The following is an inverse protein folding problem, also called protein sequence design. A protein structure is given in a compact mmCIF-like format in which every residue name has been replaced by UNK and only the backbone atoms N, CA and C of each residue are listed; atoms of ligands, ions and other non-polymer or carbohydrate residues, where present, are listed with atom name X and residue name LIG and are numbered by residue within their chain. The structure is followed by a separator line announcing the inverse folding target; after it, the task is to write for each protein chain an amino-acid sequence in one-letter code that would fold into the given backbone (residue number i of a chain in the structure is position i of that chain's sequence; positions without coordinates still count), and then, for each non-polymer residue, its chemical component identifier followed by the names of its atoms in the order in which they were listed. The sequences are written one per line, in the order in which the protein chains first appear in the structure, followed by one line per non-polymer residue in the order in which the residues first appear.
data_IF_867668819633
#
_entry.id   IF_867668819633
#
_cell.length_a   1.000
_cell.length_b   1.000
_cell.length_c   1.000
_cell.angle_alpha   90.00
_cell.angle_beta   90.00
_cell.angle_gamma   90.00
#
_symmetry.space_group_name_H-M   'P 1'
#
loop_
_entity.id
_entity.type
_entity.pdbx_description
1 polymer ?
#
# COMPACT_ATOMS: atom_id res chain seq x y z
N UNK A 1 22.94 -0.89 -42.03
CA UNK A 1 23.34 -1.17 -40.80
C UNK A 1 23.00 -0.89 -39.43
N UNK A 2 21.95 -1.98 -39.09
CA UNK A 2 21.31 -1.64 -37.79
C UNK A 2 22.22 -2.62 -36.51
N UNK A 3 22.78 -1.56 -35.50
CA UNK A 3 23.02 -1.86 -34.45
C UNK A 3 22.35 -2.77 -33.69
N UNK A 4 22.94 -3.68 -33.02
CA UNK A 4 22.85 -5.04 -32.06
C UNK A 4 22.22 -4.58 -30.68
N UNK A 5 20.71 -4.52 -30.24
CA UNK A 5 20.69 -4.61 -28.78
C UNK A 5 21.43 -4.95 -28.21
N UNK A 6 22.67 -4.61 -27.08
CA UNK A 6 23.04 -5.34 -25.92
C UNK A 6 22.07 -5.62 -25.06
N UNK A 7 22.09 -7.32 -25.47
CA UNK A 7 21.02 -8.27 -24.26
C UNK A 7 21.89 -7.96 -23.06
N UNK A 8 21.75 -7.48 -22.41
CA UNK A 8 22.41 -7.88 -21.29
C UNK A 8 21.90 -9.62 -20.41
N UNK A 9 23.36 -10.17 -20.71
CA UNK A 9 22.98 -11.97 -20.12
C UNK A 9 23.58 -11.73 -18.34
N UNK A 10 22.88 -12.09 -17.52
CA UNK A 10 23.04 -12.03 -16.60
C UNK A 10 23.28 -13.63 -16.03
N UNK A 11 24.55 -13.99 -16.11
CA UNK A 11 24.93 -15.21 -15.65
C UNK A 11 25.34 -15.22 -14.24
N UNK A 12 23.82 -16.26 -13.78
CA UNK A 12 24.13 -16.81 -11.75
C UNK A 12 25.13 -17.62 -11.63
N UNK A 13 26.34 -17.71 -11.66
CA UNK A 13 26.70 -18.92 -11.07
C UNK A 13 27.00 -19.02 -9.06
N UNK A 14 25.78 -19.42 -8.90
CA UNK A 14 25.37 -20.22 -7.66
C UNK A 14 24.40 -21.74 -7.81
N UNK A 15 25.10 -22.18 -7.07
CA UNK A 15 25.04 -23.67 -6.46
C UNK A 15 23.30 -23.73 -5.94
N UNK A 16 22.86 -23.91 -6.12
CA UNK A 16 21.48 -24.18 -5.83
C UNK A 16 21.71 -25.05 -4.80
N UNK A 17 21.71 -24.83 -3.36
CA UNK A 17 21.93 -25.59 -2.38
C UNK A 17 20.87 -25.33 -1.33
N UNK A 18 19.96 -26.98 -1.20
CA UNK A 18 19.25 -26.60 0.00
C UNK A 18 19.76 -26.39 1.49
N UNK A 19 20.24 -25.78 1.74
CA UNK A 19 20.82 -25.71 2.99
C UNK A 19 20.22 -24.95 3.88
N UNK A 20 19.72 -25.31 4.81
CA UNK A 20 19.31 -24.68 6.44
C UNK A 20 20.25 -24.10 6.79
N UNK A 21 20.22 -22.67 7.12
CA UNK A 21 21.04 -21.80 7.87
C UNK A 21 21.71 -21.03 7.37
N UNK A 22 21.29 -19.48 8.22
CA UNK A 22 21.46 -18.21 7.64
C UNK A 22 22.70 -17.69 7.30
N UNK A 23 22.69 -17.07 6.00
CA UNK A 23 23.75 -15.72 5.78
C UNK A 23 23.24 -14.80 5.23
N UNK A 24 23.60 -13.90 5.47
CA UNK A 24 23.11 -12.41 4.99
C UNK A 24 23.55 -12.36 3.64
N UNK A 25 22.84 -12.52 2.61
CA UNK A 25 23.59 -12.04 1.60
C UNK A 25 22.36 -10.96 0.81
N UNK A 26 22.93 -9.63 0.46
CA UNK A 26 22.01 -8.25 0.44
C UNK A 26 21.04 -8.45 -0.96
N UNK A 27 19.93 -9.01 -0.88
CA UNK A 27 18.61 -9.30 -1.48
C UNK A 27 17.55 -9.79 -0.99
N UNK A 28 17.26 -9.08 0.17
CA UNK A 28 16.36 -9.19 1.27
C UNK A 28 14.88 -8.89 0.22
N UNK A 29 14.82 -9.43 -0.50
CA UNK A 29 12.98 -9.80 -0.57
C UNK A 29 12.49 -9.99 0.76
N UNK A 30 12.24 -8.59 1.48
CA UNK A 30 11.83 -8.85 2.75
C UNK A 30 11.03 -9.87 3.59
N UNK A 31 11.13 -11.03 3.31
CA UNK A 31 10.50 -12.11 3.91
C UNK A 31 10.55 -11.80 5.25
N UNK A 32 10.73 -11.20 6.28
CA UNK A 32 11.09 -10.64 7.14
C UNK A 32 10.25 -9.96 7.80
N UNK A 33 9.03 -9.30 7.24
CA UNK A 33 7.66 -8.56 7.29
C UNK A 33 6.44 -8.90 7.48
N UNK A 34 6.70 -10.08 8.01
CA UNK A 34 5.27 -10.85 7.65
C UNK A 34 4.75 -11.25 9.53
N UNK A 35 3.16 -11.72 9.47
CA UNK A 35 3.00 -12.50 11.26
C UNK A 35 3.35 -13.99 11.03
N UNK A 36 3.09 -14.24 12.34
CA UNK A 36 3.42 -15.68 12.80
C UNK A 36 2.44 -16.28 12.56
N UNK A 37 1.10 -15.75 12.78
CA UNK A 37 -0.23 -16.16 12.92
C UNK A 37 -0.92 -15.64 12.48
N UNK A 38 -2.28 -15.90 11.70
CA UNK A 38 -3.69 -15.24 11.77
C UNK A 38 -3.99 -14.32 12.81
N UNK A 39 -4.11 -12.83 12.59
CA UNK A 39 -4.84 -11.53 13.18
C UNK A 39 -5.85 -11.60 13.18
N UNK A 40 -6.71 -11.84 14.50
CA UNK A 40 -8.42 -10.70 14.04
C UNK A 40 -8.21 -9.52 15.10
N UNK A 41 -8.30 -8.25 14.36
CA UNK A 41 -8.26 -7.04 14.97
C UNK A 41 -10.09 -6.28 15.36
N UNK A 42 -10.09 -5.64 16.65
CA UNK A 42 -11.06 -5.23 16.86
C UNK A 42 -10.65 -3.48 16.42
N UNK A 43 -11.25 -3.01 15.62
CA UNK A 43 -10.96 -1.52 14.61
C UNK A 43 -12.25 -0.85 15.21
N UNK A 44 -11.65 0.07 16.14
CA UNK A 44 -11.87 1.85 16.82
C UNK A 44 -11.83 2.66 16.22
N UNK A 45 -11.11 2.65 15.36
CA UNK A 45 -10.59 4.07 14.80
C UNK A 45 -10.79 4.13 13.63
N UNK A 46 -11.20 5.12 12.68
CA UNK A 46 -10.48 5.41 10.95
C UNK A 46 -10.17 6.79 10.84
N UNK A 47 -8.93 6.93 10.40
CA UNK A 47 -9.29 8.17 9.63
C UNK A 47 -8.28 8.42 8.25
N UNK A 48 -9.38 9.14 7.60
CA UNK A 48 -9.29 9.31 5.78
C UNK A 48 -9.13 10.65 5.24
N UNK A 49 -7.84 10.28 4.32
CA UNK A 49 -7.24 11.32 3.93
C UNK A 49 -7.03 11.45 2.23
N UNK A 50 -8.07 12.00 2.00
CA UNK A 50 -8.14 12.46 0.38
C UNK A 50 -6.59 12.93 -0.25
N UNK A 51 -5.94 12.22 -1.63
CA UNK A 51 -5.08 12.89 -1.40
C UNK A 51 -5.32 13.51 -3.16
N UNK A 52 -6.33 13.04 -3.77
CA UNK A 52 -7.04 13.39 -5.25
C UNK A 52 -6.42 12.56 -5.80
N UNK A 53 -6.11 13.10 -7.17
CA UNK A 53 -5.57 11.99 -8.22
C UNK A 53 -4.40 12.24 -8.84
N UNK A 54 -3.81 11.25 -8.72
CA UNK A 54 -2.64 11.12 -9.05
C UNK A 54 -2.25 11.14 -10.35
N UNK A 55 -0.99 11.99 -11.17
CA UNK A 55 -1.07 12.23 -12.38
C UNK A 55 0.90 12.60 -12.65
N UNK A 56 1.36 11.64 -13.55
CA UNK A 56 2.42 11.86 -14.00
C UNK A 56 2.67 12.71 -14.88
N UNK A 57 1.74 13.35 -15.41
CA UNK A 57 1.74 14.52 -15.80
C UNK A 57 1.60 13.77 -17.85
N UNK A 58 1.17 12.85 -17.94
CA UNK A 58 0.61 12.25 -19.42
C UNK A 58 -0.02 11.55 -18.82
N UNK A 59 -0.58 10.89 -17.95
CA UNK A 59 -1.77 10.35 -17.71
C UNK A 59 -2.49 9.91 -16.11
N UNK A 60 -3.96 10.37 -15.88
CA UNK A 60 -4.51 10.30 -14.97
C UNK A 60 -4.94 8.45 -14.49
N UNK A 61 -4.14 8.66 -13.07
CA UNK A 61 -4.85 7.67 -12.28
C UNK A 61 -5.98 7.63 -11.70
N UNK A 62 -6.24 6.99 -11.36
CA UNK A 62 -7.84 6.70 -10.39
C UNK A 62 -7.62 7.88 -8.77
N UNK A 63 -8.55 8.49 -8.50
CA UNK A 63 -8.58 9.20 -7.35
C UNK A 63 -8.31 8.27 -6.46
N UNK A 64 -7.41 8.36 -5.29
CA UNK A 64 -7.40 7.78 -4.14
C UNK A 64 -7.27 8.44 -2.62
N UNK A 65 -7.68 7.78 -2.24
CA UNK A 65 -7.67 7.88 -0.67
C UNK A 65 -6.53 7.24 0.61
N UNK A 66 -5.56 8.15 1.31
CA UNK A 66 -4.71 6.96 2.15
C UNK A 66 -5.96 6.66 3.07
N UNK A 67 -5.81 5.63 3.84
CA UNK A 67 -7.10 4.90 4.73
C UNK A 67 -6.18 4.60 6.33
N UNK A 68 -6.39 4.93 6.99
CA UNK A 68 -5.98 4.14 8.57
C UNK A 68 -7.02 3.82 9.50
N UNK A 69 -6.64 2.46 9.43
CA UNK A 69 -7.80 1.98 10.62
C UNK A 69 -7.00 1.18 11.75
N UNK A 70 -7.79 1.31 13.02
CA UNK A 70 -7.09 1.20 14.26
C UNK A 70 -7.41 0.27 15.53
N UNK A 71 -6.57 -1.12 15.75
CA UNK A 71 -7.20 -1.28 16.96
C UNK A 71 -5.96 -0.85 18.10
N UNK A 72 -6.63 -0.12 18.96
CA UNK A 72 -5.87 0.46 20.31
C UNK A 72 -5.65 -0.39 21.14
N UNK A 73 -6.22 -1.32 21.17
CA UNK A 73 -6.34 -2.06 22.48
C UNK A 73 -5.00 -3.27 22.10
N UNK A 74 -4.83 -3.56 20.77
CA UNK A 74 -3.97 -4.29 20.14
C UNK A 74 -2.71 -3.62 19.98
N UNK A 75 -3.05 -2.18 19.70
CA UNK A 75 -1.69 -1.60 18.98
C UNK A 75 -1.22 -1.55 17.66
N UNK A 76 -2.20 -1.96 16.65
CA UNK A 76 -1.94 -1.90 15.36
C UNK A 76 -2.76 -0.76 14.69
N UNK A 77 -2.27 -0.35 13.21
CA UNK A 77 -3.16 0.08 12.57
C UNK A 77 -2.58 -0.53 11.35
N UNK A 78 -3.50 -0.16 10.23
CA UNK A 78 -3.47 -1.18 9.11
C UNK A 78 -3.45 0.57 8.33
N UNK A 79 -2.59 0.98 7.31
CA UNK A 79 -2.25 2.00 6.50
C UNK A 79 -2.49 1.65 5.35
N UNK A 80 -3.49 2.34 4.71
CA UNK A 80 -3.59 1.42 3.26
C UNK A 80 -3.83 3.20 2.06
N UNK A 81 -3.64 2.64 1.07
CA UNK A 81 -3.30 3.31 -0.24
C UNK A 81 -4.64 2.82 -1.16
N UNK A 82 -6.38 3.65 -1.28
CA UNK A 82 -7.64 2.96 -1.72
C UNK A 82 -7.69 4.10 -3.01
N UNK A 83 -7.92 3.21 -3.83
CA UNK A 83 -8.14 3.70 -5.33
C UNK A 83 -9.93 3.75 -5.63
N UNK A 84 -10.26 5.07 -5.72
CA UNK A 84 -11.30 4.88 -6.10
C UNK A 84 -11.81 5.19 -7.84
N UNK A 85 -13.00 5.68 -8.14
CA UNK A 85 -13.71 5.66 -9.19
C UNK A 85 -14.26 7.44 -9.16
N UNK A 86 -14.42 7.84 -7.66
CA UNK A 86 -15.04 9.30 -7.75
C UNK A 86 -13.68 10.34 -7.06
N UNK A 87 -13.67 11.48 -7.31
CA UNK A 87 -12.50 12.54 -8.10
C UNK A 87 -12.92 13.30 -6.95
N UNK A 88 -14.56 13.25 -6.14
CA UNK A 88 -15.12 14.04 -5.07
C UNK A 88 -15.14 13.97 -3.81
N UNK A 89 -14.33 14.50 -3.02
CA UNK A 89 -13.91 14.58 -1.66
C UNK A 89 -15.06 14.73 -0.85
N UNK A 90 -16.11 15.41 -0.66
CA UNK A 90 -17.22 15.24 -0.06
C UNK A 90 -18.45 14.18 -0.19
N UNK A 91 -17.82 13.18 -1.79
CA UNK A 91 -18.77 12.07 -1.84
C UNK A 91 -18.25 10.52 -0.71
N UNK A 92 -16.76 10.86 0.05
CA UNK A 92 -16.04 10.10 0.64
C UNK A 92 -15.87 8.98 -0.74
N UNK A 93 -14.75 7.96 0.18
CA UNK A 93 -15.20 6.80 -0.25
C UNK A 93 -16.24 6.02 -0.72
N UNK A 94 -16.23 5.29 -1.80
CA UNK A 94 -17.33 4.72 -2.36
C UNK A 94 -18.03 3.48 -1.72
N UNK A 95 -19.26 3.19 -1.75
CA UNK A 95 -19.32 1.67 -1.19
C UNK A 95 -19.43 0.63 -2.17
N UNK A 96 -18.38 -0.55 -1.82
CA UNK A 96 -18.02 -1.41 -3.29
C UNK A 96 -16.97 -2.54 -2.13
N UNK A 97 -16.71 -3.73 -3.12
CA UNK A 97 -15.41 -4.18 -2.68
C UNK A 97 -14.12 -3.96 -3.93
N UNK A 98 -13.09 -3.63 -2.48
CA UNK A 98 -11.58 -3.06 -3.11
C UNK A 98 -11.06 -4.61 -2.65
N UNK A 99 -9.96 -4.80 -4.00
CA UNK A 99 -9.11 -5.86 -3.98
C UNK A 99 -7.33 -5.61 -4.14
N UNK A 100 -7.08 -5.69 -3.40
CA UNK A 100 -5.98 -5.53 -2.97
C UNK A 100 -4.59 -6.30 -4.22
N UNK A 101 -4.15 -5.28 -4.93
CA UNK A 101 -2.83 -5.46 -6.18
C UNK A 101 -2.38 -4.23 -6.68
N UNK A 102 -1.63 -4.79 -7.61
CA UNK A 102 -0.59 -3.64 -8.31
C UNK A 102 -0.98 -2.86 -9.47
N UNK A 103 -2.52 -2.95 -10.33
CA UNK A 103 -2.64 -2.64 -10.94
C UNK A 103 -3.08 -0.76 -10.68
N UNK A 104 -3.31 -0.28 -9.50
CA UNK A 104 -3.52 1.11 -9.35
C UNK A 104 -4.96 1.40 -10.05
N UNK A 105 -5.72 0.79 -10.25
CA UNK A 105 -7.27 0.60 -10.79
C UNK A 105 -8.24 1.63 -9.78
N UNK A 106 -9.46 1.92 -10.02
CA UNK A 106 -10.87 2.25 -9.17
C UNK A 106 -11.04 0.72 -7.97
N UNK A 107 -11.40 0.55 -7.51
CA UNK A 107 -11.76 -0.67 -6.44
C UNK A 107 -10.73 -1.12 -5.93
N UNK A 108 -9.42 -0.89 -5.93
CA UNK A 108 -8.01 -1.19 -5.68
C UNK A 108 -7.71 -0.88 -4.48
N UNK A 109 -6.85 -1.55 -3.46
CA UNK A 109 -5.65 -1.32 -2.45
C UNK A 109 -4.44 -1.84 -3.10
N UNK A 110 -3.57 -0.64 -3.13
CA UNK A 110 -2.57 -0.73 -3.44
C UNK A 110 -1.46 -1.67 -2.22
N UNK A 111 -0.61 -2.60 -3.23
CA UNK A 111 -0.12 -4.00 -2.42
C UNK A 111 0.96 -3.16 -1.73
N UNK A 112 0.66 -3.74 -0.37
CA UNK A 112 2.44 -3.18 0.12
C UNK A 112 3.94 -4.28 -0.33
N UNK A 113 4.48 -3.05 -0.16
CA UNK A 113 6.25 -3.61 -1.10
C UNK A 113 6.97 -3.08 0.00
N UNK A 114 8.18 -3.69 -0.08
CA UNK A 114 9.09 -3.13 0.27
C UNK A 114 10.78 -3.21 -0.79
N UNK A 115 11.00 -2.21 -1.51
CA UNK A 115 12.05 -2.10 -2.57
C UNK A 115 12.86 -0.91 -2.15
N UNK A 116 13.92 -1.30 -2.69
CA UNK A 116 15.30 -0.02 -2.42
C UNK A 116 15.13 0.40 -0.90
N UNK A 117 14.99 -0.23 -0.24
CA UNK A 117 15.08 0.25 1.56
C UNK A 117 13.94 0.83 1.91
N UNK A 118 12.85 1.04 0.71
CA UNK A 118 11.73 1.78 1.23
C UNK A 118 10.32 0.63 1.09
N UNK A 119 9.11 1.37 1.53
CA UNK A 119 7.89 0.82 1.84
C UNK A 119 7.05 1.47 1.19
N UNK A 120 6.34 1.06 0.31
CA UNK A 120 5.14 1.19 -0.33
C UNK A 120 3.31 0.43 -0.25
N UNK A 121 2.80 0.97 -0.61
CA UNK A 121 1.83 0.54 -0.95
C UNK A 121 1.22 0.59 0.83
N UNK A 122 0.27 -0.34 1.14
CA UNK A 122 -0.66 -1.11 2.57
C UNK A 122 0.26 -1.87 3.27
N UNK A 123 0.30 -1.43 4.92
CA UNK A 123 0.49 -2.23 5.43
C UNK A 123 -0.07 -2.39 7.23
N UNK A 124 0.17 -3.43 7.58
CA UNK A 124 -0.04 -3.16 8.71
C UNK A 124 1.27 -2.78 9.88
N UNK A 125 1.27 -2.07 10.55
CA UNK A 125 1.79 -0.77 11.98
C UNK A 125 1.65 -1.30 13.05
N UNK A 126 2.72 -1.62 13.97
CA UNK A 126 2.55 -0.98 15.70
C UNK A 126 2.08 0.22 15.79
N UNK A 127 0.88 0.66 16.15
CA UNK A 127 -0.12 2.01 16.32
C UNK A 127 0.70 2.58 17.16
N UNK A 128 1.51 2.28 18.52
CA UNK A 128 2.85 2.80 19.16
C UNK A 128 4.22 3.21 18.68
N UNK A 129 4.37 2.96 17.95
CA UNK A 129 5.93 3.38 16.99
C UNK A 129 5.96 3.35 15.94
N UNK A 130 6.88 4.54 15.56
CA UNK A 130 6.50 5.27 14.80
C UNK A 130 8.14 4.50 13.28
N UNK A 131 7.76 4.71 12.03
CA UNK A 131 8.32 4.10 10.94
C UNK A 131 8.71 2.79 11.40
N UNK A 132 7.71 1.39 12.20
CA UNK A 132 8.14 0.22 12.27
C UNK A 132 6.87 -0.45 11.36
N UNK A 133 7.12 -1.76 10.81
CA UNK A 133 6.16 -1.98 9.84
C UNK A 133 6.29 -3.56 10.42
N UNK A 134 5.05 -3.85 10.48
CA UNK A 134 4.85 -5.78 11.01
C UNK A 134 4.97 -6.52 10.05
N UNK A 135 3.53 -6.26 8.84
CA UNK A 135 3.39 -7.16 7.48
C UNK A 135 3.19 -6.35 6.62
N UNK A 136 3.45 -6.57 5.26
CA UNK A 136 2.85 -6.03 4.16
C UNK A 136 1.44 -6.76 4.01
N UNK A 137 0.46 -5.50 3.46
CA UNK A 137 -0.93 -6.03 2.63
C UNK A 137 -0.63 -6.66 1.46
N UNK A 138 -0.39 -7.95 1.40
CA UNK A 138 -0.13 -8.73 0.47
C UNK A 138 -1.40 -9.06 -0.74
N UNK A 139 -2.32 -9.51 -0.36
CA UNK A 139 -3.90 -10.25 -0.51
C UNK A 139 -4.86 -9.32 -0.13
N UNK A 140 -5.99 -9.97 -0.58
CA UNK A 140 -7.25 -10.14 0.13
C UNK A 140 -8.06 -8.95 -0.34
N UNK A 141 -9.27 -8.40 0.46
CA UNK A 141 -10.33 -7.49 0.03
C UNK A 141 -10.46 -6.59 1.25
N UNK A 142 -10.89 -5.23 0.88
CA UNK A 142 -12.00 -4.48 2.28
C UNK A 142 -13.35 -4.79 1.26
N UNK A 143 -14.88 -4.87 2.24
CA UNK A 143 -15.89 -4.31 1.70
C UNK A 143 -15.84 -2.63 2.77
N UNK A 144 -16.40 -1.84 1.37
CA UNK A 144 -16.80 -0.46 2.32
C UNK A 144 -18.50 -0.58 1.86
N UNK A 145 -18.58 0.01 3.14
CA UNK A 145 -19.91 0.32 3.09
C UNK A 145 -19.88 1.90 3.36
N UNK A 146 -20.32 2.96 2.39
CA UNK A 146 -20.52 4.50 3.21
C UNK A 146 -21.91 4.90 3.73
N UNK A 147 -22.19 5.28 4.50
CA UNK A 147 -23.62 5.39 5.39
C UNK A 147 -23.64 7.08 5.12
N UNK A 148 -22.88 7.64 4.29
CA UNK A 148 -22.92 9.04 4.26
C UNK A 148 -22.35 9.99 5.42
N UNK A 149 -22.22 11.26 5.71
CA UNK A 149 -21.58 12.24 6.92
C UNK A 149 -20.43 11.71 7.73
N UNK A 150 -19.73 10.76 6.96
CA UNK A 150 -18.29 9.83 6.96
C UNK A 150 -19.14 8.71 7.79
N UNK A 151 -19.82 8.43 7.74
CA UNK A 151 -20.34 7.39 8.92
C UNK A 151 -19.83 5.93 7.52
N UNK A 152 -19.31 5.12 7.93
CA UNK A 152 -18.40 3.91 7.59
C UNK A 152 -18.69 2.28 8.04
N UNK A 153 -18.68 1.73 7.22
CA UNK A 153 -18.47 0.38 7.48
C UNK A 153 -17.39 -0.30 6.69
N UNK A 154 -15.65 -0.78 7.71
CA UNK A 154 -14.68 -1.21 6.68
C UNK A 154 -14.94 -2.89 7.34
N UNK A 155 -14.70 -3.56 6.44
CA UNK A 155 -14.43 -4.84 6.93
C UNK A 155 -13.57 -5.51 6.12
N UNK A 156 -12.00 -6.11 6.55
CA UNK A 156 -11.10 -6.42 5.81
C UNK A 156 -10.94 -7.52 6.49
N UNK A 157 -10.25 -8.68 5.43
CA UNK A 157 -9.93 -9.70 5.27
C UNK A 157 -8.84 -10.14 4.18
N UNK A 158 -7.94 -9.77 4.72
CA UNK A 158 -6.61 -9.44 3.74
C UNK A 158 -5.10 -10.82 4.46
N UNK A 159 -4.60 -10.42 3.46
CA UNK A 159 -3.33 -11.67 3.73
C UNK A 159 -1.83 -10.98 3.59
N UNK A 160 -0.89 -11.39 4.61
CA UNK A 160 0.36 -11.17 4.29
C UNK A 160 1.26 -12.09 3.26
N UNK A 161 2.49 -11.30 3.06
CA UNK A 161 3.27 -12.31 1.98
C UNK A 161 3.55 -14.10 2.59
N UNK A 162 3.08 -14.38 3.98
CA UNK A 162 2.94 -15.73 4.65
C UNK A 162 1.92 -16.53 4.55
N UNK A 163 0.51 -15.85 4.30
CA UNK A 163 -0.74 -15.95 3.82
C UNK A 163 -1.32 -16.15 5.22
N UNK A 164 -0.76 -15.65 6.01
CA UNK A 164 -1.54 -15.16 7.65
C UNK A 164 -2.70 -14.09 7.40
N UNK A 165 -3.98 -14.53 7.94
CA UNK A 165 -5.05 -13.38 7.45
C UNK A 165 -4.98 -12.58 8.85
N UNK A 166 -5.45 -11.31 8.19
CA UNK A 166 -5.79 -9.86 8.70
C UNK A 166 -7.22 -9.48 8.84
N UNK A 167 -7.63 -9.91 9.30
CA UNK A 167 -9.09 -9.64 9.75
C UNK A 167 -9.91 -8.49 10.52
N UNK A 168 -10.55 -7.60 10.72
CA UNK A 168 -11.15 -6.84 11.54
C UNK A 168 -12.98 -6.21 10.58
N UNK A 169 -13.53 -5.36 11.68
CA UNK A 169 -14.45 -4.77 11.16
C UNK A 169 -14.34 -3.33 11.95
N UNK A 170 -14.38 -2.01 11.23
CA UNK A 170 -14.57 -1.05 11.87
C UNK A 170 -15.70 -0.35 11.59
N UNK A 171 -16.41 -0.16 12.43
CA UNK A 171 -18.12 0.65 12.34
C UNK A 171 -17.97 1.81 12.76
N UNK A 172 -18.28 3.22 12.50
CA UNK A 172 -18.34 4.49 13.22
C UNK A 172 -18.29 5.90 12.49
N UNK A 173 -18.19 6.65 12.56
CA UNK A 173 -17.60 7.89 12.09
C UNK A 173 -15.74 7.61 11.88
N UNK A 174 -15.55 8.08 10.43
CA UNK A 174 -13.89 8.45 9.98
C UNK A 174 -13.66 9.36 10.22
N UNK A 175 -12.72 9.81 10.65
CA UNK A 175 -11.84 11.37 10.67
C UNK A 175 -11.62 11.35 9.28
N UNK A 176 -12.05 12.81 8.55
CA UNK A 176 -11.60 12.85 6.89
C UNK A 176 -11.00 14.28 6.29
N UNK A 177 -10.13 14.27 6.30
CA UNK A 177 -9.36 15.17 5.09
C UNK A 177 -9.01 15.40 4.57
N UNK A 178 -9.66 16.45 3.46
CA UNK A 178 -8.77 16.71 2.03
C UNK A 178 -7.18 17.39 2.15
N UNK A 179 -6.52 16.52 1.07
CA UNK A 179 -5.07 16.98 1.35
C UNK A 179 -4.92 16.97 -0.02
N UNK A 180 -5.84 17.53 -1.18
CA UNK A 180 -5.33 16.97 -2.30
C UNK A 180 -4.63 18.36 -2.62
N UNK A 181 -3.59 18.58 -3.55
CA UNK A 181 -2.87 19.48 -3.88
C UNK A 181 -2.04 20.25 -2.46
N UNK A 182 -1.76 19.37 -1.71
CA UNK A 182 -0.65 19.06 -0.93
C UNK A 182 0.92 18.36 -1.10
N UNK A 183 2.14 18.35 -0.88
CA UNK A 183 2.99 17.21 -1.02
C UNK A 183 2.43 16.03 -0.15
N UNK A 184 2.60 14.84 -0.56
CA UNK A 184 2.12 13.88 0.36
C UNK A 184 3.28 14.14 1.67
N UNK A 185 3.91 14.48 1.79
CA UNK A 185 4.71 14.53 3.12
C UNK A 185 4.24 15.36 4.19
N UNK A 186 2.83 16.05 3.68
CA UNK A 186 1.75 16.82 4.98
C UNK A 186 0.97 16.24 5.48
N UNK A 187 0.36 15.17 4.88
CA UNK A 187 -0.24 13.87 5.71
C UNK A 187 0.48 13.37 6.60
N UNK A 188 0.77 13.87 7.75
CA UNK A 188 1.00 13.14 8.86
C UNK A 188 -0.02 11.78 9.06
N UNK A 189 0.90 10.68 9.09
CA UNK A 189 -0.49 9.65 9.58
C UNK A 189 -0.61 10.04 11.39
N UNK A 190 -1.73 9.32 11.68
CA UNK A 190 -2.01 9.73 13.15
C UNK A 190 -1.23 9.18 13.76
N UNK A 191 -0.09 8.06 13.69
CA UNK A 191 0.95 6.85 13.78
C UNK A 191 2.43 7.54 13.17
N UNK A 192 2.03 8.56 12.38
CA UNK A 192 3.80 8.46 11.96
C UNK A 192 3.85 7.28 11.10
N UNK A 193 3.54 6.16 11.04
CA UNK A 193 3.91 5.34 10.12
C UNK A 193 3.25 5.30 8.32
N UNK A 194 3.56 5.97 7.89
CA UNK A 194 2.57 6.15 6.24
C UNK A 194 3.93 5.37 5.05
N UNK A 195 3.99 4.55 4.74
CA UNK A 195 4.66 4.21 3.78
C UNK A 195 4.29 5.05 2.74
N UNK A 196 5.00 5.25 1.82
CA UNK A 196 5.45 6.01 0.34
C UNK A 196 4.17 5.28 -0.91
N UNK A 197 3.23 5.82 -1.60
CA UNK A 197 3.06 5.14 -3.24
C UNK A 197 3.66 5.26 -4.14
N UNK A 198 4.02 3.73 -4.52
CA UNK A 198 4.64 3.60 -5.12
C UNK A 198 4.06 3.90 -6.42
N UNK A 199 5.14 4.67 -7.65
CA UNK A 199 4.55 5.14 -9.13
C UNK A 199 3.64 4.20 -9.61
N UNK A 200 2.90 4.19 -10.71
CA UNK A 200 2.02 3.67 -11.23
C UNK A 200 2.58 3.05 -12.30
N UNK A 201 2.54 1.83 -12.62
CA UNK A 201 3.11 1.36 -14.00
C UNK A 201 3.62 1.56 -15.24
N UNK A 202 2.46 2.65 -15.61
CA UNK A 202 2.64 3.68 -16.12
C UNK A 202 3.46 4.24 -16.19
N UNK A 203 3.44 5.38 -15.21
CA UNK A 203 4.79 6.26 -14.89
C UNK A 203 5.97 5.71 -14.70
N UNK A 204 6.34 4.54 -14.16
CA UNK A 204 7.28 3.73 -14.25
C UNK A 204 8.28 3.55 -15.81
N UNK A 205 7.16 3.03 -16.84
CA UNK A 205 7.35 2.48 -18.01
C UNK A 205 8.37 4.39 -18.58
N UNK A 206 7.46 5.75 -18.12
CA UNK A 206 8.09 7.10 -18.57
C UNK A 206 9.60 7.48 -18.34
N UNK A 207 9.79 6.80 -16.71
CA UNK A 207 10.89 7.31 -15.85
C UNK A 207 12.14 6.43 -16.51
N UNK A 208 12.04 5.35 -17.19
CA UNK A 208 12.85 4.22 -17.97
C UNK A 208 13.70 4.99 -19.11
N UNK A 209 12.38 6.24 -19.56
CA UNK A 209 12.73 6.65 -21.44
C UNK A 209 13.24 8.25 -20.84
N UNK A 210 12.98 8.54 -19.44
CA UNK A 210 14.09 9.92 -19.20
C UNK A 210 15.57 9.46 -18.75
N UNK A 211 15.57 8.27 -18.13
CA UNK A 211 17.42 7.66 -18.23
C UNK A 211 17.86 7.43 -19.19
N UNK A 212 16.93 6.96 -20.32
CA UNK A 212 17.75 6.71 -21.81
C UNK A 212 18.44 8.22 -22.13
N UNK A 213 17.14 9.41 -22.24
CA UNK A 213 17.90 10.69 -22.51
C UNK A 213 18.36 11.58 -22.13
N UNK A 214 19.48 11.05 -20.59
CA UNK A 214 20.49 11.55 -19.94
C UNK A 214 21.86 11.04 -20.38
N UNK A 215 22.24 10.15 -21.05
CA UNK A 215 23.11 9.22 -21.68
C UNK A 215 23.83 9.97 -23.05
#
# INVERSE_FOLDING_TARGET
IFGLANAYKFSYTGTVGTSKGGSSDGTSDDATTGLTADLALTLDGASLYYEGIYTDGTTQGAPYWYVELVDSAKKYAIGMFVNTNSSVYSEGIPSGEYNVNENYAAFCIDRGIYEDSQYYGSWLCPSDKDNEYTAAINGGTMTVTNKGGNVYIFAVDFTDPQNHKITGTFEGTASASDISGKAPSYAKSFFGNRASRKASPVSGRFDISKKALRR
#
